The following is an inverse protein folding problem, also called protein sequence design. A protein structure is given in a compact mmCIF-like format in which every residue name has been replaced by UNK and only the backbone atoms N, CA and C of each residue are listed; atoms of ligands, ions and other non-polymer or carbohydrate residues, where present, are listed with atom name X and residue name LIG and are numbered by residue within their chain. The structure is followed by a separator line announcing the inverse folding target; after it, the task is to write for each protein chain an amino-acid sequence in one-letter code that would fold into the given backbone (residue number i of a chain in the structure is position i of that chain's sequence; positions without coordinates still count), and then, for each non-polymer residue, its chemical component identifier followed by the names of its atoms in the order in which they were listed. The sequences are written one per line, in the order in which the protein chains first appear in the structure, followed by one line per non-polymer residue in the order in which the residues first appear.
data_IF_899053710238
#
_entry.id   IF_899053710238
#
_cell.length_a   1.000
_cell.length_b   1.000
_cell.length_c   1.000
_cell.angle_alpha   90.00
_cell.angle_beta   90.00
_cell.angle_gamma   90.00
#
_symmetry.space_group_name_H-M   'P 1'
#
loop_
_entity.id
_entity.type
_entity.pdbx_description
1 polymer ?
#
# COMPACT_ATOMS: atom_id res chain seq x y z
N UNK A 1 14.08 -34.28 20.39
CA UNK A 1 14.62 -35.02 19.13
C UNK A 1 15.31 -36.00 19.67
N UNK A 2 15.10 -37.47 18.76
CA UNK A 2 15.66 -38.37 18.65
C UNK A 2 17.05 -38.26 17.98
N UNK A 3 18.37 -39.15 18.46
CA UNK A 3 19.20 -38.89 17.56
C UNK A 3 18.73 -39.51 15.93
N UNK A 4 18.19 -40.31 16.28
CA UNK A 4 17.78 -41.15 14.95
C UNK A 4 17.02 -40.10 13.75
N UNK A 5 16.35 -38.96 14.55
CA UNK A 5 15.52 -38.15 13.54
C UNK A 5 16.57 -37.33 12.93
N UNK A 6 17.53 -36.56 13.94
CA UNK A 6 18.81 -35.56 13.67
C UNK A 6 19.70 -36.48 12.62
N UNK A 7 19.98 -37.48 12.65
CA UNK A 7 21.14 -38.43 11.37
C UNK A 7 20.28 -38.52 10.18
N UNK A 8 18.78 -38.43 10.06
CA UNK A 8 18.07 -38.18 8.80
C UNK A 8 18.11 -37.55 8.14
N UNK A 9 17.84 -36.22 9.14
CA UNK A 9 17.69 -35.16 8.31
C UNK A 9 19.11 -34.66 7.72
N UNK A 10 20.07 -34.85 8.47
CA UNK A 10 21.72 -34.32 7.99
C UNK A 10 21.75 -35.60 6.59
N UNK A 11 21.38 -36.79 6.51
CA UNK A 11 21.62 -37.42 5.49
C UNK A 11 20.54 -36.77 4.17
N UNK A 12 19.11 -36.18 4.24
CA UNK A 12 18.47 -35.63 3.11
C UNK A 12 18.61 -34.34 2.57
N UNK A 13 19.59 -33.02 3.90
CA UNK A 13 19.90 -32.15 3.20
C UNK A 13 20.97 -31.90 2.85
N UNK A 14 22.50 -32.84 3.11
CA UNK A 14 23.67 -32.70 3.07
C UNK A 14 24.27 -31.60 4.26
N UNK A 15 25.43 -31.26 3.65
CA UNK A 15 26.17 -30.40 4.55
C UNK A 15 25.83 -28.81 4.22
N UNK A 16 24.53 -28.52 3.83
CA UNK A 16 24.06 -27.02 3.55
C UNK A 16 22.95 -26.41 4.53
N UNK A 17 23.39 -26.12 5.64
CA UNK A 17 22.59 -25.82 6.81
C UNK A 17 21.96 -24.37 6.88
N UNK A 18 20.91 -23.93 6.91
CA UNK A 18 20.59 -22.53 7.18
C UNK A 18 19.72 -22.05 8.26
N UNK A 19 19.54 -20.95 8.57
CA UNK A 19 18.63 -20.35 10.33
C UNK A 19 17.67 -19.93 10.14
N UNK A 20 17.12 -19.92 8.82
CA UNK A 20 16.29 -18.97 8.62
C UNK A 20 15.09 -19.30 9.37
N UNK A 21 14.65 -20.27 9.99
CA UNK A 21 13.31 -20.66 10.90
C UNK A 21 13.52 -20.45 12.06
N UNK A 22 15.20 -20.19 12.72
CA UNK A 22 15.38 -19.02 13.89
C UNK A 22 15.72 -17.93 14.16
N UNK A 23 15.73 -17.50 12.88
CA UNK A 23 15.81 -15.87 12.52
C UNK A 23 14.10 -15.54 12.51
N UNK A 24 13.35 -15.94 12.33
CA UNK A 24 12.00 -15.70 11.66
C UNK A 24 11.28 -15.59 13.31
N UNK A 25 11.64 -16.66 13.68
CA UNK A 25 11.65 -16.70 15.44
C UNK A 25 12.28 -15.38 16.21
N UNK A 26 13.30 -15.07 15.66
CA UNK A 26 13.61 -14.54 16.87
C UNK A 26 12.78 -12.92 16.41
N UNK A 27 12.77 -12.53 15.36
CA UNK A 27 12.14 -11.24 14.59
C UNK A 27 11.37 -11.28 14.90
N UNK A 28 10.35 -12.46 15.35
CA UNK A 28 8.52 -12.50 16.02
C UNK A 28 8.94 -11.88 17.53
N UNK A 29 9.81 -12.09 18.11
CA UNK A 29 10.07 -12.22 19.73
C UNK A 29 10.38 -10.68 19.73
N UNK A 30 11.45 -10.10 18.89
CA UNK A 30 11.93 -9.00 19.01
C UNK A 30 10.79 -8.03 18.94
N UNK A 31 10.38 -7.98 17.87
CA UNK A 31 8.44 -7.42 17.49
C UNK A 31 7.78 -7.39 18.50
N UNK A 32 7.27 -8.50 19.46
CA UNK A 32 6.80 -8.60 20.64
C UNK A 32 7.26 -7.43 21.33
N UNK A 33 8.93 -7.64 22.04
CA UNK A 33 9.74 -7.16 22.94
C UNK A 33 9.38 -5.86 22.57
N UNK A 34 9.20 -5.06 21.57
CA UNK A 34 9.57 -3.76 21.25
C UNK A 34 8.01 -2.79 21.18
N UNK A 35 7.14 -3.75 21.25
CA UNK A 35 6.15 -3.21 20.75
C UNK A 35 5.39 -2.13 21.95
N UNK A 36 5.68 -2.26 22.86
CA UNK A 36 5.63 -1.18 24.05
C UNK A 36 6.33 0.35 24.10
N UNK A 37 7.33 0.12 23.14
CA UNK A 37 8.36 1.12 23.16
C UNK A 37 7.68 1.62 21.63
N UNK A 38 6.77 1.05 20.88
CA UNK A 38 6.56 1.25 19.83
C UNK A 38 5.81 2.85 19.71
N UNK A 39 5.61 3.60 18.36
CA UNK A 39 4.37 4.99 19.10
C UNK A 39 3.21 4.51 18.87
N UNK A 40 2.20 5.21 19.44
CA UNK A 40 0.94 5.66 19.18
C UNK A 40 0.76 6.73 18.65
N UNK A 41 1.40 8.17 18.73
CA UNK A 41 1.37 8.91 18.02
C UNK A 41 2.69 9.32 17.65
N UNK A 42 2.45 9.50 15.89
CA UNK A 42 3.29 10.10 15.01
C UNK A 42 3.79 11.55 15.06
N UNK A 43 4.78 11.93 15.72
CA UNK A 43 4.77 13.42 15.91
C UNK A 43 5.17 14.06 13.77
N UNK A 44 4.25 15.15 14.01
CA UNK A 44 4.65 15.54 12.52
C UNK A 44 6.04 15.89 11.76
N UNK A 45 6.77 16.03 12.40
CA UNK A 45 8.29 16.11 12.50
C UNK A 45 9.12 15.03 12.12
N UNK A 46 8.45 13.84 12.73
CA UNK A 46 8.81 12.09 12.41
C UNK A 46 8.17 12.10 11.06
N UNK A 47 7.23 12.57 10.32
CA UNK A 47 7.30 12.01 9.23
C UNK A 47 7.72 12.61 7.84
N UNK A 48 8.62 11.47 7.49
CA UNK A 48 8.76 11.84 6.02
C UNK A 48 7.94 12.15 5.00
N UNK A 49 8.68 13.08 4.09
CA UNK A 49 8.49 12.97 2.56
C UNK A 49 9.34 11.92 1.36
N UNK A 50 8.40 11.97 0.59
CA UNK A 50 8.55 11.15 -0.56
C UNK A 50 8.06 11.81 -1.66
N UNK A 51 9.08 12.13 -2.78
CA UNK A 51 8.62 11.93 -4.59
C UNK A 51 8.99 10.90 -4.87
N UNK A 52 7.33 10.20 -5.27
CA UNK A 52 7.18 9.03 -5.63
C UNK A 52 6.52 9.28 -7.41
N UNK A 53 6.43 8.17 -7.48
CA UNK A 53 6.01 7.61 -8.87
C UNK A 53 4.32 8.27 -8.71
N UNK A 54 3.82 8.33 -7.58
CA UNK A 54 2.21 8.75 -7.45
C UNK A 54 2.63 10.29 -7.00
N UNK A 55 3.57 10.55 -6.89
CA UNK A 55 3.16 12.84 -6.65
C UNK A 55 4.54 12.49 -5.38
N UNK A 56 4.04 13.67 -4.78
CA UNK A 56 4.31 14.31 -3.71
C UNK A 56 3.85 13.67 -2.56
N UNK A 57 4.37 12.69 -1.39
CA UNK A 57 3.67 12.03 0.02
C UNK A 57 4.00 12.46 0.68
N UNK A 58 3.41 11.78 2.01
CA UNK A 58 4.00 12.45 3.52
C UNK A 58 3.90 10.83 4.08
N UNK A 59 4.43 9.95 4.56
CA UNK A 59 4.31 8.82 5.34
C UNK A 59 3.82 8.73 6.59
N UNK A 60 2.48 8.93 6.98
CA UNK A 60 2.14 9.19 8.63
C UNK A 60 1.93 7.60 8.69
N UNK A 61 2.16 6.15 8.56
CA UNK A 61 2.05 5.15 9.36
C UNK A 61 2.68 4.53 8.58
N UNK A 62 3.84 3.79 8.70
CA UNK A 62 4.58 2.90 8.39
C UNK A 62 5.10 2.10 8.82
N UNK A 63 5.34 0.70 8.64
CA UNK A 63 6.66 -0.27 9.23
C UNK A 63 7.85 0.41 9.58
N UNK A 64 8.50 1.09 8.71
CA UNK A 64 9.86 1.56 9.34
C UNK A 64 9.59 3.43 10.12
N UNK A 65 8.60 3.60 10.66
CA UNK A 65 8.32 4.39 11.07
C UNK A 65 7.86 4.00 12.74
N UNK A 66 8.57 3.03 13.27
CA UNK A 66 8.39 2.81 14.77
C UNK A 66 7.01 3.04 15.31
N UNK A 67 5.90 2.39 14.46
CA UNK A 67 4.44 2.88 15.25
C UNK A 67 3.90 1.33 15.31
N UNK A 68 2.73 1.50 16.62
CA UNK A 68 1.93 0.30 16.82
C UNK A 68 1.27 -0.34 15.78
N UNK A 69 1.78 0.14 15.00
CA UNK A 69 0.49 -0.69 13.49
C UNK A 69 0.95 -2.14 13.06
N UNK A 70 0.02 -2.79 12.42
CA UNK A 70 0.51 -4.19 12.63
C UNK A 70 0.35 -4.53 10.97
N UNK A 71 -1.18 -3.89 10.67
CA UNK A 71 -1.79 -4.38 9.32
C UNK A 71 -2.10 -2.89 8.23
N UNK A 72 -1.94 -1.75 8.68
CA UNK A 72 -2.52 -0.74 8.03
C UNK A 72 -1.23 0.13 7.70
N UNK A 73 -1.26 0.49 6.73
CA UNK A 73 -0.23 1.60 6.11
C UNK A 73 -0.92 2.60 5.68
N UNK A 74 -0.67 4.04 6.13
CA UNK A 74 -0.95 5.42 5.43
C UNK A 74 -0.29 6.33 5.17
N UNK A 75 -0.54 7.34 4.03
CA UNK A 75 0.26 8.45 3.97
C UNK A 75 -1.10 9.16 3.61
N UNK A 76 -0.55 10.74 3.40
CA UNK A 76 -0.80 11.81 3.01
C UNK A 76 -0.42 12.29 1.60
N UNK A 77 -1.15 12.20 -0.18
CA UNK A 77 -0.44 12.93 -1.02
C UNK A 77 -1.04 14.38 -1.41
N UNK A 78 0.18 14.80 -1.44
CA UNK A 78 -0.49 16.79 -2.13
C UNK A 78 -0.48 16.46 -4.03
N UNK A 79 -1.43 17.39 -3.95
CA UNK A 79 -1.70 17.41 -5.49
C UNK A 79 -1.88 18.90 -5.18
N UNK A 80 -0.97 19.85 -6.23
CA UNK A 80 -1.16 21.31 -6.87
C UNK A 80 -2.31 21.95 -7.38
N UNK A 81 -2.02 22.65 -8.08
CA UNK A 81 -3.16 23.09 -8.68
C UNK A 81 -3.00 22.41 -10.33
N UNK A 82 -4.02 22.01 -10.69
CA UNK A 82 -4.63 21.04 -11.86
C UNK A 82 -3.23 19.73 -11.92
N UNK A 83 -2.92 19.20 -10.70
CA UNK A 83 -1.77 18.30 -10.90
C UNK A 83 -2.62 16.93 -10.46
N UNK A 84 -1.98 16.08 -10.91
CA UNK A 84 -2.38 14.55 -11.05
C UNK A 84 -1.73 13.86 -10.51
N UNK A 85 -2.06 12.80 -9.96
CA UNK A 85 -1.25 11.19 -9.07
C UNK A 85 -0.49 10.14 -10.26
N UNK A 86 0.06 9.30 -9.88
CA UNK A 86 0.50 8.86 -10.66
C UNK A 86 -0.90 7.79 -10.71
N UNK A 87 -0.75 6.85 -12.14
CA UNK A 87 -1.94 5.89 -12.34
C UNK A 87 -1.09 4.57 -12.31
N UNK A 88 -1.77 3.84 -11.54
CA UNK A 88 -1.87 2.71 -10.81
C UNK A 88 -2.82 1.50 -10.35
N UNK A 89 -2.57 0.21 -10.10
CA UNK A 89 -3.68 -0.34 -9.43
C UNK A 89 -2.80 -1.49 -8.70
N UNK A 90 -3.23 -1.97 -7.52
CA UNK A 90 -3.00 -2.71 -6.84
C UNK A 90 -3.75 -3.80 -6.49
N UNK A 91 -3.59 -4.87 -5.78
CA UNK A 91 -4.28 -5.98 -4.79
C UNK A 91 -5.22 -5.65 -3.99
N UNK A 92 -4.73 -4.75 -3.46
CA UNK A 92 -5.65 -4.46 -2.05
C UNK A 92 -6.46 -2.88 -1.99
N UNK A 93 -7.76 -2.86 -1.45
CA UNK A 93 -8.47 -1.62 -1.65
C UNK A 93 -7.95 -0.56 -1.04
N UNK A 94 -7.72 0.51 -1.43
CA UNK A 94 -7.76 1.74 -0.45
C UNK A 94 -8.58 2.80 0.21
N UNK A 95 -8.75 3.12 0.68
CA UNK A 95 -9.36 3.69 1.70
C UNK A 95 -8.92 5.40 1.59
N UNK A 96 -9.54 6.72 0.73
CA UNK A 96 -9.04 7.89 0.77
C UNK A 96 -10.13 8.78 1.63
N UNK A 97 -9.64 9.61 2.59
CA UNK A 97 -10.45 10.70 3.07
C UNK A 97 -9.70 12.19 2.42
N UNK A 98 -10.52 12.59 1.97
CA UNK A 98 -9.85 14.24 1.28
C UNK A 98 -9.85 15.31 2.55
N UNK A 99 -8.81 15.55 2.97
CA UNK A 99 -8.86 16.34 4.18
C UNK A 99 -8.54 17.71 3.72
N UNK A 100 -8.28 18.26 2.31
CA UNK A 100 -8.65 19.18 1.73
C UNK A 100 -8.28 19.39 0.34
N UNK A 101 -9.01 20.62 0.14
CA UNK A 101 -9.19 20.39 -1.58
C UNK A 101 -10.50 19.81 -2.17
N UNK A 102 -10.28 19.96 -3.54
CA UNK A 102 -11.80 19.38 -4.60
C UNK A 102 -10.94 19.04 -6.05
N UNK A 103 -11.41 17.83 -6.21
CA UNK A 103 -11.05 17.19 -7.63
C UNK A 103 -11.96 16.19 -7.80
N UNK A 104 -11.76 15.38 -8.93
CA UNK A 104 -11.98 13.70 -9.17
C UNK A 104 -11.17 12.90 -9.64
N UNK A 105 -11.68 11.65 -9.06
CA UNK A 105 -10.52 10.66 -9.53
C UNK A 105 -11.24 9.96 -10.47
N UNK A 106 -10.59 9.28 -11.33
CA UNK A 106 -10.93 8.07 -12.09
C UNK A 106 -10.54 7.12 -12.20
N UNK A 107 -11.69 5.72 -12.06
CA UNK A 107 -11.54 4.49 -12.14
C UNK A 107 -12.23 3.53 -13.05
N UNK A 108 -10.68 2.66 -13.50
CA UNK A 108 -11.42 1.53 -14.44
C UNK A 108 -11.22 0.29 -13.85
N UNK A 109 -12.58 -0.43 -13.94
CA UNK A 109 -13.10 -1.32 -12.61
C UNK A 109 -12.83 -2.64 -13.66
N UNK A 110 -12.48 -3.70 -12.60
CA UNK A 110 -11.79 -4.92 -13.24
C UNK A 110 -13.01 -5.36 -13.82
N UNK A 111 -13.18 -6.15 -15.10
CA UNK A 111 -14.09 -6.43 -15.91
C UNK A 111 -13.44 -8.20 -15.79
N UNK A 112 -14.15 -9.23 -14.92
CA UNK A 112 -14.06 -10.44 -14.96
C UNK A 112 -15.30 -11.30 -15.64
N UNK A 113 -14.61 -11.80 -16.47
CA UNK A 113 -15.16 -12.97 -17.16
C UNK A 113 -14.87 -14.76 -17.32
N UNK A 114 -15.74 -15.54 -16.46
CA UNK A 114 -15.61 -16.85 -16.30
C UNK A 114 -16.88 -17.52 -16.97
N UNK A 115 -16.60 -18.16 -18.17
CA UNK A 115 -17.33 -18.68 -19.25
C UNK A 115 -16.13 -20.13 -19.39
N UNK A 116 -15.34 -20.46 -20.09
CA UNK A 116 -14.61 -21.25 -20.82
C UNK A 116 -13.37 -21.32 -20.50
N UNK A 117 -12.71 -20.36 -19.83
CA UNK A 117 -11.49 -19.32 -19.11
C UNK A 117 -11.52 -18.43 -18.35
N UNK A 118 -10.97 -17.98 -17.12
CA UNK A 118 -10.53 -17.14 -16.65
C UNK A 118 -9.99 -15.99 -17.22
N UNK A 119 -10.67 -15.34 -17.79
CA UNK A 119 -10.04 -13.91 -18.14
C UNK A 119 -10.58 -12.49 -17.44
N UNK A 120 -9.77 -11.81 -17.07
CA UNK A 120 -9.57 -10.47 -16.24
C UNK A 120 -9.18 -9.24 -17.32
N UNK A 121 -9.94 -8.44 -17.37
CA UNK A 121 -9.27 -7.02 -18.35
C UNK A 121 -10.20 -5.57 -17.68
N UNK A 122 -9.47 -4.90 -17.84
CA UNK A 122 -10.29 -3.21 -17.72
C UNK A 122 -11.30 -2.93 -18.39
N UNK A 123 -12.09 -2.15 -18.09
CA UNK A 123 -13.15 -1.29 -18.82
C UNK A 123 -12.38 -0.37 -19.29
N UNK A 124 -12.63 0.33 -20.93
CA UNK A 124 -12.03 1.41 -21.39
C UNK A 124 -11.72 2.50 -21.26
N UNK A 125 -13.27 2.86 -20.13
CA UNK A 125 -13.47 3.98 -20.30
C UNK A 125 -13.94 3.89 -18.85
N UNK A 126 -12.72 5.13 -18.31
CA UNK A 126 -13.53 5.07 -16.89
C UNK A 126 -14.71 5.37 -16.05
N UNK A 127 -14.71 5.63 -15.24
CA UNK A 127 -15.96 5.70 -14.04
C UNK A 127 -15.04 7.17 -13.09
N UNK A 128 -16.10 8.26 -13.44
CA UNK A 128 -15.56 9.08 -12.98
C UNK A 128 -16.28 9.69 -11.73
N UNK A 129 -15.42 9.69 -10.67
CA UNK A 129 -16.00 10.03 -9.20
C UNK A 129 -15.44 11.66 -8.15
N UNK A 130 -16.58 12.45 -8.53
CA UNK A 130 -16.05 13.75 -8.20
C UNK A 130 -16.03 13.84 -6.77
N UNK A 131 -14.91 14.13 -5.85
CA UNK A 131 -15.27 14.49 -4.46
C UNK A 131 -14.31 16.16 -4.25
N UNK A 132 -14.55 16.23 -2.75
CA UNK A 132 -14.19 17.61 -2.51
C UNK A 132 -14.01 17.50 -0.52
N UNK A 133 -13.49 18.21 0.23
CA UNK A 133 -13.39 18.38 1.32
C UNK A 133 -14.09 17.59 2.25
N UNK A 134 -13.79 16.55 3.05
CA UNK A 134 -14.70 16.02 4.00
C UNK A 134 -14.97 14.80 3.27
N UNK A 135 -14.96 13.96 2.33
CA UNK A 135 -15.97 13.10 1.40
C UNK A 135 -14.66 11.68 2.06
N UNK A 136 -15.26 10.69 1.52
CA UNK A 136 -14.57 9.28 1.87
C UNK A 136 -14.44 8.61 -0.06
N UNK A 137 -13.55 8.52 -0.21
CA UNK A 137 -13.36 7.76 -1.23
C UNK A 137 -13.29 6.13 -1.39
N UNK A 138 -13.68 5.54 -1.83
CA UNK A 138 -13.14 3.77 -1.63
C UNK A 138 -12.70 3.12 -3.31
N UNK A 139 -11.45 2.99 -3.09
CA UNK A 139 -10.74 2.53 -4.58
C UNK A 139 -11.10 0.55 -4.50
N UNK A 140 -11.60 -0.15 -5.23
CA UNK A 140 -11.58 -1.31 -4.88
C UNK A 140 -10.24 -1.93 -5.52
N UNK A 141 -10.02 -3.48 -4.81
CA UNK A 141 -8.96 -4.32 -5.49
C UNK A 141 -8.95 -4.43 -6.88
N UNK A 142 -7.74 -4.19 -7.50
CA UNK A 142 -7.80 -4.37 -8.80
C UNK A 142 -8.17 -3.20 -9.75
N UNK A 143 -8.47 -2.03 -9.22
CA UNK A 143 -9.64 -1.10 -9.54
C UNK A 143 -7.95 -0.19 -10.37
N UNK A 144 -8.43 0.15 -11.87
CA UNK A 144 -6.98 1.03 -11.71
C UNK A 144 -7.12 2.92 -11.60
N UNK A 145 -6.62 3.32 -10.61
CA UNK A 145 -7.26 4.56 -10.49
C UNK A 145 -6.23 5.69 -10.91
N UNK A 146 -6.60 6.95 -10.58
CA UNK A 146 -5.91 8.07 -10.68
C UNK A 146 -6.61 8.83 -10.24
N UNK A 147 -6.14 10.43 -9.12
CA UNK A 147 -6.25 11.30 -8.50
C UNK A 147 -6.00 12.43 -9.45
N UNK A 148 -6.87 13.26 -9.35
CA UNK A 148 -6.86 14.94 -9.87
C UNK A 148 -7.31 16.05 -8.64
N UNK A 149 -6.68 17.05 -9.10
CA UNK A 149 -7.10 18.06 -8.53
C UNK A 149 -7.29 18.97 -9.30
N UNK A 150 -8.93 19.42 -9.43
CA UNK A 150 -9.95 20.13 -10.52
C UNK A 150 -9.76 21.81 -9.77
N UNK A 151 -8.92 22.06 -8.74
CA UNK A 151 -9.08 23.00 -8.21
C UNK A 151 -8.04 23.93 -9.31
N UNK A 152 -8.18 25.62 -9.64
CA UNK A 152 -7.33 26.34 -10.44
C UNK A 152 -6.50 26.94 -9.57
N UNK A 153 -6.87 26.67 -7.95
CA UNK A 153 -6.24 27.33 -6.65
C UNK A 153 -6.34 26.43 -5.86
N UNK A 154 -5.25 26.67 -4.66
CA UNK A 154 -4.83 25.73 -3.98
C UNK A 154 -4.79 24.07 -4.12
N UNK A 155 -4.21 23.65 -2.97
CA UNK A 155 -3.63 22.27 -2.70
C UNK A 155 -4.16 21.27 -2.39
N UNK A 156 -4.62 20.12 -3.20
CA UNK A 156 -5.90 18.79 -2.82
C UNK A 156 -4.48 18.37 -1.52
N UNK A 157 -5.16 17.68 -0.16
CA UNK A 157 -4.25 16.71 0.37
C UNK A 157 -5.52 15.40 0.35
N UNK A 158 -4.19 14.12 0.17
CA UNK A 158 -5.76 13.02 0.54
C UNK A 158 -4.96 12.37 1.46
N UNK A 159 -5.88 11.64 2.13
CA UNK A 159 -4.91 10.75 3.25
C UNK A 159 -5.47 9.55 2.84
N UNK A 160 -4.29 8.46 2.54
CA UNK A 160 -4.50 7.17 1.94
C UNK A 160 -4.37 6.19 2.75
N UNK A 161 -5.49 5.41 2.87
CA UNK A 161 -5.17 4.24 3.74
C UNK A 161 -5.14 2.78 3.58
N UNK A 162 -4.20 1.86 3.52
CA UNK A 162 -4.28 0.35 2.78
C UNK A 162 -4.38 -0.37 3.81
N UNK A 163 -5.01 -1.78 3.59
CA UNK A 163 -4.15 -2.29 4.18
C UNK A 163 -3.28 -3.47 3.87
N UNK A 164 -1.89 -3.55 4.34
CA UNK A 164 -0.92 -3.98 4.40
C UNK A 164 -0.59 -5.79 4.56
N UNK A 165 -1.73 -6.10 5.14
CA UNK A 165 -1.84 -7.83 5.31
C UNK A 165 -1.51 -8.46 3.81
N UNK A 166 -2.69 -7.98 2.79
CA UNK A 166 -2.46 -8.45 1.60
C UNK A 166 -1.10 -9.04 0.90
N UNK A 167 -0.44 -7.74 1.13
CA UNK A 167 0.93 -7.20 0.62
C UNK A 167 1.96 -9.03 1.98
N UNK A 168 1.80 -8.62 2.84
CA UNK A 168 2.17 -9.73 4.02
C UNK A 168 1.88 -11.22 3.75
N UNK A 169 0.16 -11.33 3.14
CA UNK A 169 0.16 -12.47 2.68
C UNK A 169 0.62 -12.97 1.37
N UNK A 170 1.69 -12.12 0.45
CA UNK A 170 2.15 -12.90 -0.72
C UNK A 170 1.14 -11.98 -2.08
N UNK A 171 0.32 -11.22 -1.85
CA UNK A 171 -0.64 -10.94 -2.57
C UNK A 171 -0.16 -9.25 -3.23
N UNK A 172 0.90 -9.01 -3.01
CA UNK A 172 1.58 -7.75 -3.29
C UNK A 172 1.50 -7.79 -5.37
N UNK A 173 0.99 -6.93 -5.76
CA UNK A 173 1.04 -7.18 -7.10
C UNK A 173 0.46 -5.36 -7.08
N UNK A 174 1.15 -5.08 -7.35
CA UNK A 174 1.35 -3.31 -7.84
C UNK A 174 2.03 -3.22 -8.93
N UNK A 175 1.23 -2.86 -9.90
CA UNK A 175 1.47 -2.02 -11.29
C UNK A 175 1.34 -0.83 -11.55
N UNK A 176 2.71 -0.05 -11.54
CA UNK A 176 2.51 1.51 -11.80
C UNK A 176 2.04 1.66 -13.95
N UNK A 177 1.14 2.28 -14.25
CA UNK A 177 0.79 2.40 -15.12
C UNK A 177 1.53 3.87 -15.72
N UNK A 178 1.71 4.73 -15.28
CA UNK A 178 2.15 6.40 -15.80
C UNK A 178 2.29 6.65 -14.26
N UNK A 179 3.72 7.67 -14.35
CA UNK A 179 4.20 8.03 -13.49
C UNK A 179 3.70 9.64 -12.71
N UNK A 180 3.82 10.49 -11.89
CA UNK A 180 2.74 11.68 -11.62
C UNK A 180 3.92 12.61 -12.37
N UNK A 181 3.23 14.00 -12.50
CA UNK A 181 4.04 14.87 -13.37
C UNK A 181 5.37 14.99 -12.35
N UNK A 182 6.20 15.13 -13.28
CA UNK A 182 7.79 15.48 -12.48
C UNK A 182 8.65 14.58 -11.68
N UNK A 183 7.77 13.27 -11.91
CA UNK A 183 8.89 12.07 -11.29
C UNK A 183 9.52 11.36 -12.35
#
# INVERSE_FOLDING_TARGET
MSEALEERAVAHVGTNTCSFRAEAVAASQEFRRLYDQRLSVVPAEAMPFERSADGLIKHLVHNRLNTKECCVEAYMQFLGPGERSGKHRHMWEELIFVAEGSGHDLHWDLKFECIDAFKWDWVAEPKHFAWQRGDFIYVPPFTIHQHFNAADNGEARLIVISNRIVKEMGFDWFDQLENAPGF
#
